data_IF_362999684302
#
_entry.id   IF_362999684302
#
_cell.length_a   1.000
_cell.length_b   1.000
_cell.length_c   1.000
_cell.angle_alpha   90.00
_cell.angle_beta   90.00
_cell.angle_gamma   90.00
#
_symmetry.space_group_name_H-M   'P 1'
#
loop_
_entity.id
_entity.type
_entity.pdbx_description
1 polymer ?
#
# COMPACT_ATOMS: atom_id res chain seq x y z
N UNK A 1 29.74 27.05 43.96
CA UNK A 1 28.52 26.74 42.36
C UNK A 1 28.20 25.64 42.22
N UNK A 2 27.03 25.19 43.04
CA UNK A 2 26.08 24.22 42.47
C UNK A 2 25.24 24.59 41.69
N UNK A 3 25.71 23.97 40.72
CA UNK A 3 24.35 24.11 39.12
C UNK A 3 23.34 22.77 39.59
N UNK A 4 22.24 23.14 39.98
CA UNK A 4 21.25 22.27 40.30
C UNK A 4 21.07 22.58 38.52
N UNK A 5 21.30 21.56 38.39
CA UNK A 5 20.32 21.24 36.86
C UNK A 5 18.81 20.91 37.05
N UNK A 6 18.23 21.39 37.23
CA UNK A 6 16.48 20.79 37.19
C UNK A 6 16.38 20.18 35.52
N UNK A 7 16.23 18.97 35.60
CA UNK A 7 15.80 17.98 34.82
C UNK A 7 14.43 18.59 34.62
N UNK A 8 14.30 18.49 33.27
CA UNK A 8 12.82 18.87 33.09
C UNK A 8 11.75 17.75 33.63
N UNK A 9 10.59 17.85 33.44
CA UNK A 9 9.31 17.07 34.35
C UNK A 9 9.39 16.41 32.66
N UNK A 10 9.00 14.39 32.89
CA UNK A 10 8.92 13.59 32.45
C UNK A 10 7.97 13.54 31.12
N UNK A 11 7.13 14.33 31.23
CA UNK A 11 6.45 14.99 30.24
C UNK A 11 6.53 15.98 29.49
N UNK A 12 7.46 16.86 29.59
CA UNK A 12 8.26 17.98 28.87
C UNK A 12 9.36 17.13 28.20
N UNK A 13 10.12 16.68 28.77
CA UNK A 13 11.31 15.51 27.79
C UNK A 13 10.31 14.82 26.29
N UNK A 14 8.93 14.14 26.66
CA UNK A 14 8.21 13.51 26.26
C UNK A 14 7.79 14.39 25.05
N UNK A 15 6.97 15.66 25.04
CA UNK A 15 6.49 16.42 24.56
C UNK A 15 8.01 17.23 23.18
N UNK A 16 8.63 17.21 23.45
CA UNK A 16 9.81 17.65 23.16
C UNK A 16 10.05 16.12 21.95
N UNK A 17 10.16 15.53 22.42
CA UNK A 17 10.60 14.05 21.89
C UNK A 17 9.89 13.86 20.60
N UNK A 18 8.65 14.06 20.38
CA UNK A 18 7.34 13.45 19.43
C UNK A 18 7.06 14.82 19.11
N UNK A 19 7.43 16.32 19.55
CA UNK A 19 7.37 17.32 18.52
C UNK A 19 8.77 16.93 17.23
N UNK A 20 10.19 16.74 17.91
CA UNK A 20 11.24 16.80 16.97
C UNK A 20 11.28 15.12 16.11
N UNK A 21 10.03 14.21 16.49
CA UNK A 21 9.82 12.89 15.83
C UNK A 21 8.72 13.74 14.55
N UNK A 22 8.14 14.22 14.94
CA UNK A 22 6.93 14.83 13.70
C UNK A 22 7.74 15.38 12.94
N UNK A 23 8.52 16.46 13.42
CA UNK A 23 9.39 17.36 12.24
C UNK A 23 10.28 16.49 11.45
N UNK A 24 10.74 15.03 11.30
CA UNK A 24 11.28 13.92 11.10
C UNK A 24 13.03 14.20 11.34
N UNK A 25 13.33 15.39 12.31
CA UNK A 25 14.66 15.67 13.12
C UNK A 25 15.22 14.41 13.68
N UNK A 26 14.37 13.60 14.19
CA UNK A 26 14.71 12.07 15.11
C UNK A 26 13.73 11.22 14.88
N UNK A 27 14.04 9.94 15.17
CA UNK A 27 12.84 8.94 15.42
C UNK A 27 13.13 8.20 16.55
N UNK A 28 11.58 8.13 17.01
CA UNK A 28 11.55 7.86 18.44
C UNK A 28 10.68 6.06 18.03
N UNK A 29 11.36 5.42 18.73
CA UNK A 29 11.32 4.18 18.08
C UNK A 29 10.87 3.57 20.03
N UNK A 30 9.63 2.58 19.86
CA UNK A 30 8.92 2.32 21.08
C UNK A 30 8.50 1.02 20.95
N UNK A 31 9.27 0.05 21.86
CA UNK A 31 8.54 -1.22 22.28
C UNK A 31 7.86 -1.25 23.91
N UNK A 32 7.21 -2.25 23.98
CA UNK A 32 5.88 -2.65 25.16
C UNK A 32 7.36 -1.82 26.46
N UNK A 33 8.96 -2.29 26.80
CA UNK A 33 9.79 -2.39 27.68
C UNK A 33 10.40 -0.80 27.41
N UNK A 34 10.87 -0.94 25.91
CA UNK A 34 12.24 0.67 25.90
C UNK A 34 11.62 1.42 25.13
N UNK A 35 12.51 2.62 24.95
CA UNK A 35 12.27 3.28 24.26
C UNK A 35 13.70 3.94 23.42
N UNK A 36 13.83 3.92 22.12
CA UNK A 36 15.25 4.50 21.84
C UNK A 36 14.95 5.47 20.92
N UNK A 37 15.78 6.75 20.77
CA UNK A 37 15.92 7.88 20.01
C UNK A 37 17.01 7.52 19.05
N UNK A 38 16.65 7.65 18.44
CA UNK A 38 17.62 7.51 16.57
C UNK A 38 17.79 8.87 16.47
N UNK A 39 18.77 9.90 16.76
CA UNK A 39 19.40 10.94 16.63
C UNK A 39 19.03 11.21 14.95
N UNK A 40 20.25 10.16 14.38
CA UNK A 40 20.25 10.39 12.47
C UNK A 40 19.40 9.54 12.11
N UNK A 41 19.33 9.49 11.83
CA UNK A 41 18.63 8.22 10.81
C UNK A 41 19.00 8.02 9.38
N UNK A 42 19.90 8.73 8.68
CA UNK A 42 20.62 8.94 7.40
C UNK A 42 21.15 8.23 7.73
N UNK A 43 22.02 8.10 8.76
CA UNK A 43 23.52 7.16 9.21
C UNK A 43 22.76 5.96 8.97
N UNK A 44 21.88 5.33 9.76
CA UNK A 44 21.63 4.48 10.73
C UNK A 44 20.58 3.64 9.11
N UNK A 45 20.21 4.55 8.65
CA UNK A 45 19.22 4.02 7.28
C UNK A 45 20.71 3.40 6.15
N UNK A 46 21.66 4.23 5.88
CA UNK A 46 22.75 3.74 4.95
C UNK A 46 23.35 2.68 5.28
N UNK A 47 23.78 2.26 6.45
CA UNK A 47 24.66 1.45 7.24
C UNK A 47 23.48 0.49 7.10
N UNK A 48 22.30 0.34 7.72
CA UNK A 48 21.40 -1.03 7.33
C UNK A 48 20.92 -1.28 5.91
N UNK A 49 20.85 -0.37 5.58
CA UNK A 49 20.02 -0.56 3.97
C UNK A 49 21.24 -0.80 2.63
N UNK A 50 22.34 -0.33 2.92
CA UNK A 50 23.44 -0.61 2.21
C UNK A 50 24.31 -1.73 2.50
N UNK A 51 24.06 -3.10 3.67
CA UNK A 51 24.07 -3.89 3.75
C UNK A 51 23.15 -5.21 3.41
N UNK A 52 21.76 -4.67 3.91
CA UNK A 52 20.45 -5.67 3.58
C UNK A 52 20.05 -5.40 2.28
N UNK A 53 20.21 -4.16 1.11
CA UNK A 53 19.82 -4.38 -0.03
C UNK A 53 21.05 -4.04 -1.10
N UNK A 54 22.10 -4.68 -1.11
CA UNK A 54 23.68 -4.28 -1.82
C UNK A 54 23.31 -5.59 -2.75
N UNK A 55 23.04 -5.71 -3.75
CA UNK A 55 23.20 -6.07 -5.04
C UNK A 55 24.19 -7.05 -4.79
N UNK A 56 24.31 -8.33 -5.40
CA UNK A 56 24.95 -9.39 -5.76
C UNK A 56 26.12 -8.71 -6.47
N UNK A 57 26.73 -7.45 -7.05
CA UNK A 57 27.69 -7.61 -7.61
C UNK A 57 27.86 -6.72 -6.91
N UNK A 58 28.11 -6.10 -5.72
CA UNK A 58 28.34 -5.77 -4.46
C UNK A 58 29.45 -6.32 -3.60
N UNK A 59 30.43 -5.87 -2.97
CA UNK A 59 31.34 -6.95 -2.15
C UNK A 59 30.39 -6.43 -0.17
N UNK A 60 29.92 -5.39 0.03
CA UNK A 60 28.77 -5.57 0.52
C UNK A 60 27.61 -6.64 0.81
N UNK A 61 27.03 -7.12 -0.47
CA UNK A 61 26.46 -8.04 -0.86
C UNK A 61 26.11 -9.62 0.40
N UNK A 62 25.33 -9.53 1.44
CA UNK A 62 24.97 -10.55 1.98
C UNK A 62 23.64 -11.24 1.65
N UNK A 63 23.72 -12.54 1.69
CA UNK A 63 22.39 -13.22 1.26
C UNK A 63 22.23 -14.28 2.28
N UNK A 64 21.28 -13.20 3.32
CA UNK A 64 20.82 -12.92 4.22
C UNK A 64 18.79 -13.44 3.97
N UNK A 65 18.55 -13.55 3.17
CA UNK A 65 16.71 -13.35 2.47
C UNK A 65 16.93 -14.80 1.65
N UNK A 66 15.59 -15.40 2.40
CA UNK A 66 15.60 -16.44 1.28
C UNK A 66 15.17 -15.43 -0.41
N UNK A 67 14.87 -16.31 -1.33
CA UNK A 67 14.23 -16.02 -2.33
C UNK A 67 12.68 -15.71 -2.07
N UNK A 68 12.19 -15.53 -0.98
CA UNK A 68 10.73 -15.44 -0.48
C UNK A 68 10.71 -13.94 -0.15
N UNK A 69 11.94 -13.30 0.40
CA UNK A 69 12.38 -11.83 1.14
C UNK A 69 11.89 -12.56 2.46
N UNK A 70 12.09 -13.61 3.10
CA UNK A 70 12.39 -13.88 4.03
C UNK A 70 13.63 -14.01 5.20
N UNK A 71 13.54 -12.98 6.13
CA UNK A 71 14.74 -12.66 7.08
C UNK A 71 14.58 -13.29 8.39
N UNK A 72 15.23 -13.89 9.08
CA UNK A 72 15.77 -14.43 10.38
C UNK A 72 15.48 -13.13 11.45
N UNK A 73 15.46 -13.38 12.61
CA UNK A 73 16.14 -12.46 13.55
C UNK A 73 17.44 -12.86 14.16
N UNK A 74 17.74 -13.81 14.07
CA UNK A 74 18.94 -14.15 14.15
C UNK A 74 19.89 -14.04 12.99
N UNK A 75 19.81 -13.99 11.70
CA UNK A 75 20.23 -14.12 10.70
C UNK A 75 21.02 -11.93 10.63
N UNK A 76 19.54 -11.20 10.96
CA UNK A 76 20.30 -9.87 11.53
C UNK A 76 20.62 -9.23 12.74
N UNK A 77 20.81 -10.17 13.41
CA UNK A 77 21.48 -9.80 14.62
C UNK A 77 22.66 -10.20 14.31
N UNK A 78 23.23 -10.87 13.39
CA UNK A 78 24.48 -11.48 13.24
C UNK A 78 25.42 -10.50 12.03
N UNK A 79 24.49 -9.91 11.23
CA UNK A 79 24.82 -8.53 10.40
C UNK A 79 25.21 -7.54 10.63
N UNK A 80 24.02 -7.31 12.24
CA UNK A 80 24.22 -6.25 12.92
C UNK A 80 24.86 -6.16 14.76
N UNK A 81 25.50 -6.79 14.80
CA UNK A 81 26.20 -7.16 16.69
C UNK A 81 26.01 -5.77 17.30
N UNK A 82 26.13 -4.46 16.96
CA UNK A 82 26.54 -3.39 17.27
C UNK A 82 24.82 -2.98 18.03
N UNK A 83 24.13 -3.38 17.10
CA UNK A 83 22.48 -2.72 17.68
C UNK A 83 21.83 -3.62 18.26
N UNK A 84 21.15 -3.20 19.43
CA UNK A 84 19.76 -3.78 19.99
C UNK A 84 18.55 -4.62 18.73
N UNK A 85 18.40 -5.71 18.74
CA UNK A 85 17.74 -6.03 17.75
C UNK A 85 16.81 -6.20 17.83
N UNK A 86 16.04 -5.72 19.10
CA UNK A 86 14.40 -4.86 18.82
C UNK A 86 14.46 -3.50 18.34
N UNK A 87 15.59 -2.52 18.95
CA UNK A 87 15.70 -1.18 17.93
C UNK A 87 16.08 -0.94 16.85
N UNK A 88 16.25 -2.58 16.60
CA UNK A 88 16.68 -2.38 14.64
C UNK A 88 15.41 -3.26 13.85
N UNK A 89 14.73 -4.02 14.74
CA UNK A 89 13.16 -3.94 14.11
C UNK A 89 12.36 -3.11 14.39
N UNK A 90 12.18 -2.44 15.06
CA UNK A 90 11.16 -1.04 15.38
C UNK A 90 11.32 -0.01 14.51
N UNK A 91 12.82 0.02 14.05
CA UNK A 91 13.22 1.39 12.98
C UNK A 91 12.54 0.72 11.53
N UNK A 92 13.10 -0.59 11.37
CA UNK A 92 12.71 -1.29 9.56
C UNK A 92 11.35 -1.52 9.58
N UNK A 93 10.25 -1.43 10.64
CA UNK A 93 8.90 -1.36 10.63
C UNK A 93 8.14 -0.40 10.85
N UNK A 94 9.26 0.88 11.34
CA UNK A 94 8.61 2.04 11.06
C UNK A 94 8.98 2.94 9.90
N UNK A 95 10.13 2.23 9.24
CA UNK A 95 9.96 2.56 7.76
C UNK A 95 9.52 1.81 7.04
N UNK A 96 8.75 1.42 7.07
CA UNK A 96 7.78 0.05 6.22
C UNK A 96 8.56 -0.64 5.39
N UNK A 97 9.43 -1.16 5.93
CA UNK A 97 10.66 -1.43 5.04
C UNK A 97 10.50 -3.11 5.09
N UNK A 98 9.80 -3.81 6.02
CA UNK A 98 9.57 -5.15 6.50
C UNK A 98 8.16 -5.28 7.50
N UNK A 99 7.84 -6.06 7.39
CA UNK A 99 6.69 -6.63 8.42
C UNK A 99 7.04 -7.80 9.28
N UNK A 100 7.30 -7.96 10.52
CA UNK A 100 6.92 -9.15 11.48
C UNK A 100 5.61 -10.31 11.43
N UNK A 101 6.41 -11.27 11.07
CA UNK A 101 5.44 -12.17 10.72
C UNK A 101 4.90 -13.01 11.22
N UNK A 102 3.61 -13.35 11.58
CA UNK A 102 3.17 -14.61 12.64
C UNK A 102 3.33 -15.71 11.93
N UNK A 103 3.66 -16.86 12.48
CA UNK A 103 3.94 -18.41 12.22
C UNK A 103 2.62 -18.65 11.52
N UNK A 104 1.57 -18.11 12.01
CA UNK A 104 0.09 -18.79 10.92
C UNK A 104 -0.36 -18.21 9.77
N UNK A 105 0.64 -16.76 9.30
CA UNK A 105 0.76 -16.52 7.96
C UNK A 105 1.40 -17.38 7.15
N UNK A 106 2.87 -17.38 7.52
CA UNK A 106 3.76 -18.77 6.40
C UNK A 106 3.15 -19.58 6.51
N UNK A 107 1.81 -20.68 6.90
CA UNK A 107 1.08 -21.16 6.56
C UNK A 107 -0.01 -21.39 5.34
N UNK A 108 -0.66 -19.93 4.99
CA UNK A 108 -1.00 -19.65 4.50
C UNK A 108 -0.47 -18.93 3.46
N UNK A 109 0.73 -18.76 3.22
CA UNK A 109 1.13 -17.97 1.84
C UNK A 109 2.48 -18.85 1.32
N UNK A 110 2.89 -18.37 0.39
CA UNK A 110 3.40 -18.95 -0.27
C UNK A 110 4.95 -18.68 0.23
N UNK A 111 5.08 -18.03 1.11
CA UNK A 111 6.62 -17.45 1.43
C UNK A 111 7.26 -18.54 2.09
N UNK A 112 6.95 -19.38 2.54
CA UNK A 112 8.03 -20.42 3.00
C UNK A 112 7.79 -22.10 2.74
N UNK A 113 8.38 -22.71 2.31
CA UNK A 113 8.01 -24.21 1.46
C UNK A 113 8.05 -25.48 2.87
N UNK A 114 7.18 -26.20 2.49
CA UNK A 114 6.58 -26.86 3.68
C UNK A 114 7.12 -27.35 4.66
N UNK A 115 8.76 -27.78 4.36
CA UNK A 115 9.75 -28.48 5.36
C UNK A 115 10.30 -27.31 6.29
N UNK A 116 10.95 -26.40 5.52
CA UNK A 116 11.74 -25.31 6.33
C UNK A 116 10.61 -24.52 7.10
N UNK A 117 9.19 -23.97 6.95
CA UNK A 117 8.20 -23.88 7.69
C UNK A 117 7.89 -24.45 9.20
N UNK A 118 8.19 -26.34 9.10
CA UNK A 118 8.35 -27.00 10.30
C UNK A 118 9.19 -26.98 10.84
N UNK A 119 10.64 -26.65 10.84
CA UNK A 119 11.84 -26.43 11.77
C UNK A 119 11.30 -25.21 11.68
N UNK A 120 11.35 -23.92 11.60
CA UNK A 120 11.60 -22.49 11.81
C UNK A 120 10.37 -22.53 12.83
N UNK A 121 8.94 -22.85 12.72
CA UNK A 121 8.02 -22.84 13.73
C UNK A 121 8.50 -23.76 14.97
N UNK A 122 8.86 -25.05 14.94
CA UNK A 122 9.58 -25.58 15.70
C UNK A 122 10.52 -24.95 17.04
N UNK A 123 11.31 -23.68 16.30
CA UNK A 123 12.12 -23.16 16.74
C UNK A 123 11.94 -22.32 17.05
N UNK A 124 10.69 -21.46 17.13
CA UNK A 124 10.38 -20.44 17.85
C UNK A 124 10.50 -18.97 17.33
N UNK A 125 11.47 -19.02 16.25
CA UNK A 125 12.36 -18.07 16.10
C UNK A 125 11.20 -17.11 14.94
N UNK A 126 11.79 -15.70 15.30
CA UNK A 126 11.25 -14.88 15.02
C UNK A 126 11.19 -14.11 13.19
N UNK A 127 10.67 -13.56 12.78
CA UNK A 127 10.80 -13.93 11.27
C UNK A 127 10.38 -12.70 10.74
N UNK A 128 11.04 -11.97 9.38
CA UNK A 128 10.47 -10.69 9.17
C UNK A 128 10.43 -10.98 7.57
N UNK A 129 9.04 -10.37 7.15
CA UNK A 129 9.27 -10.18 5.75
C UNK A 129 9.50 -8.64 4.81
N UNK A 130 10.67 -8.86 4.18
CA UNK A 130 10.94 -7.63 3.36
C UNK A 130 10.82 -8.41 1.85
N UNK A 131 9.95 -7.27 1.26
CA UNK A 131 9.19 -6.81 -0.19
C UNK A 131 9.76 -6.75 -1.06
N UNK A 132 10.67 -6.23 -0.77
CA UNK A 132 12.02 -5.72 -1.74
C UNK A 132 12.87 -6.49 -1.92
N UNK A 133 13.00 -7.89 -1.19
CA UNK A 133 14.13 -9.00 -1.27
C UNK A 133 13.28 -10.46 -1.82
N UNK A 134 12.02 -10.05 -1.97
CA UNK A 134 11.26 -11.27 -2.73
C UNK A 134 11.69 -11.21 -4.48
N UNK A 135 12.26 -11.89 -5.01
CA UNK A 135 13.10 -12.38 -5.79
C UNK A 135 11.84 -13.19 -6.74
N UNK A 136 10.74 -13.67 -6.33
CA UNK A 136 9.98 -15.07 -6.94
C UNK A 136 9.43 -14.10 -8.10
N UNK A 137 9.01 -14.85 -9.44
CA UNK A 137 8.74 -14.29 -10.79
C UNK A 137 7.55 -14.38 -10.97
N UNK A 138 6.80 -13.57 -11.71
CA UNK A 138 5.57 -13.45 -11.77
C UNK A 138 4.65 -14.69 -12.34
N UNK A 139 3.93 -15.66 -11.83
CA UNK A 139 3.08 -16.73 -12.16
C UNK A 139 3.25 -16.34 -13.74
N UNK A 140 2.78 -17.53 -14.42
CA UNK A 140 2.49 -17.29 -16.08
C UNK A 140 0.20 -17.92 -15.40
N UNK A 141 -0.04 -18.47 -14.77
CA UNK A 141 -1.22 -18.68 -14.58
C UNK A 141 -1.72 -18.00 -13.09
N UNK A 142 -2.58 -17.61 -12.05
CA UNK A 142 -2.86 -17.56 -11.23
C UNK A 142 -4.19 -18.16 -10.14
N UNK A 143 -5.22 -18.34 -11.38
CA UNK A 143 -6.56 -18.54 -10.62
C UNK A 143 -7.21 -19.71 -12.13
N UNK A 144 -8.40 -20.70 -11.83
CA UNK A 144 -8.93 -20.73 -12.96
C UNK A 144 -10.21 -20.26 -12.76
N UNK A 145 -10.53 -19.22 -12.03
CA UNK A 145 -11.59 -18.73 -11.96
C UNK A 145 -11.72 -17.41 -13.12
N UNK A 146 -12.77 -16.79 -13.72
CA UNK A 146 -12.64 -15.77 -14.75
C UNK A 146 -12.55 -14.49 -13.55
N UNK A 147 -11.98 -13.34 -14.18
CA UNK A 147 -11.51 -11.96 -13.49
C UNK A 147 -13.23 -11.61 -14.05
N UNK A 148 -13.61 -10.79 -13.11
CA UNK A 148 -15.26 -9.94 -13.41
C UNK A 148 -14.85 -8.60 -13.48
N UNK A 149 -13.56 -8.20 -12.71
CA UNK A 149 -13.34 -6.57 -13.04
C UNK A 149 -11.97 -6.48 -13.12
N UNK A 150 -11.60 -5.62 -13.35
CA UNK A 150 -10.20 -5.04 -13.92
C UNK A 150 -10.36 -3.47 -13.52
N UNK A 151 -9.04 -2.84 -12.81
CA UNK A 151 -8.42 -1.80 -12.73
C UNK A 151 -7.20 -1.45 -12.77
N UNK A 152 -6.89 -0.32 -13.25
CA UNK A 152 -5.67 -0.04 -13.18
C UNK A 152 -5.61 1.41 -12.65
N UNK A 153 -4.19 1.89 -11.95
CA UNK A 153 -3.87 2.84 -12.23
C UNK A 153 -2.04 3.86 -12.82
N UNK A 154 -2.44 4.39 -14.27
CA UNK A 154 -1.55 4.31 -14.82
C UNK A 154 -0.57 5.42 -14.94
N UNK A 155 0.39 5.68 -15.42
CA UNK A 155 1.40 7.13 -15.20
C UNK A 155 0.44 7.98 -16.52
N UNK A 156 0.63 8.84 -17.05
CA UNK A 156 -0.05 9.37 -17.56
C UNK A 156 1.36 10.19 -18.46
N UNK A 157 2.61 10.31 -18.18
CA UNK A 157 3.80 10.46 -19.19
C UNK A 157 4.39 9.05 -19.31
N UNK A 158 4.96 9.13 -20.70
CA UNK A 158 5.86 7.49 -20.48
C UNK A 158 6.99 7.61 -20.38
N UNK A 159 7.73 8.92 -19.47
CA UNK A 159 8.82 8.20 -18.46
C UNK A 159 8.63 8.29 -16.95
N UNK A 160 7.31 8.45 -16.54
CA UNK A 160 7.18 8.58 -15.30
C UNK A 160 6.85 6.97 -14.93
N UNK A 161 7.30 6.73 -13.41
CA UNK A 161 7.44 4.85 -12.64
C UNK A 161 6.80 5.36 -11.97
N UNK A 162 6.22 4.11 -11.50
CA UNK A 162 5.54 4.25 -9.93
C UNK A 162 7.73 3.38 -9.07
N UNK A 163 7.95 4.15 -8.41
CA UNK A 163 9.02 3.99 -7.53
C UNK A 163 8.94 2.43 -7.08
N UNK A 164 9.61 1.57 -6.84
CA UNK A 164 9.93 0.35 -6.29
C UNK A 164 9.66 0.26 -4.85
N UNK A 165 9.55 1.41 -3.67
CA UNK A 165 9.38 1.54 -3.13
C UNK A 165 8.25 1.43 -2.34
N UNK A 166 6.77 2.45 -3.30
CA UNK A 166 5.42 2.03 -3.63
C UNK A 166 4.97 0.61 -3.37
N UNK A 167 5.58 0.26 -4.25
CA UNK A 167 4.99 -1.17 -4.20
C UNK A 167 5.25 -1.93 -3.09
N UNK A 168 6.28 -2.02 -2.64
CA UNK A 168 6.99 -2.69 -0.85
C UNK A 168 5.97 -1.93 0.38
N UNK A 169 5.81 -0.56 0.06
CA UNK A 169 4.48 -0.41 1.03
C UNK A 169 3.25 -1.14 0.64
N UNK A 170 2.75 -0.74 -0.70
CA UNK A 170 1.59 -1.28 -0.89
C UNK A 170 1.10 -2.79 -0.49
N UNK A 171 2.32 -3.50 -0.62
CA UNK A 171 2.47 -5.09 -0.48
C UNK A 171 2.10 -5.36 0.68
N UNK A 172 3.09 -4.37 1.73
CA UNK A 172 2.72 -4.77 3.07
C UNK A 172 1.07 -4.43 3.87
N UNK A 173 1.05 -3.04 3.13
CA UNK A 173 -0.37 -2.90 3.68
C UNK A 173 -1.71 -3.33 2.81
N UNK A 174 -1.61 -4.28 2.19
CA UNK A 174 -2.64 -5.07 0.90
C UNK A 174 -2.84 -6.46 1.88
N UNK A 175 -1.43 -7.03 2.21
CA UNK A 175 -0.80 -8.22 3.04
C UNK A 175 -1.83 -8.40 4.34
N UNK A 176 -1.28 -7.39 5.26
CA UNK A 176 -1.56 -7.26 6.41
C UNK A 176 -3.06 -6.64 6.79
N UNK A 177 -3.42 -5.91 6.18
CA UNK A 177 -5.01 -5.19 6.17
C UNK A 177 -5.87 -5.80 5.82
N UNK A 178 -5.88 -6.80 4.91
CA UNK A 178 -6.96 -7.18 3.60
C UNK A 178 -6.70 -8.83 3.57
N UNK A 179 -5.35 -9.26 3.51
CA UNK A 179 -4.83 -10.64 2.91
C UNK A 179 -5.17 -11.63 4.42
N UNK A 180 -4.82 -10.67 5.50
CA UNK A 180 -4.83 -12.00 6.73
C UNK A 180 -5.62 -12.34 7.26
N UNK A 181 -5.78 -13.66 7.77
CA UNK A 181 -6.92 -13.39 8.64
C UNK A 181 -7.44 -12.93 9.67
N UNK A 182 -8.43 -12.90 10.18
CA UNK A 182 -8.64 -11.95 11.11
C UNK A 182 -9.16 -13.27 11.89
N UNK A 183 -9.01 -12.71 13.62
CA UNK A 183 -8.79 -13.59 14.85
C UNK A 183 -9.84 -14.25 14.85
N UNK A 184 -11.13 -14.56 13.95
CA UNK A 184 -12.43 -15.06 14.19
C UNK A 184 -12.57 -15.83 12.93
N UNK A 185 -11.59 -15.62 11.84
CA UNK A 185 -11.82 -16.06 10.41
C UNK A 185 -11.05 -17.72 9.81
N UNK A 186 -12.59 -18.68 10.84
CA UNK A 186 -11.44 -20.05 10.11
C UNK A 186 -11.27 -20.64 8.64
N UNK A 187 -11.75 -19.71 8.00
CA UNK A 187 -11.32 -20.09 6.41
C UNK A 187 -10.01 -19.87 5.80
N UNK A 188 -9.49 -21.03 5.75
CA UNK A 188 -8.58 -20.46 4.60
C UNK A 188 -8.26 -19.67 3.96
N UNK A 189 -7.76 -18.10 4.06
CA UNK A 189 -7.13 -17.11 3.31
C UNK A 189 -5.80 -18.11 2.20
N UNK A 190 -5.65 -18.05 1.22
CA UNK A 190 -4.53 -18.45 0.48
C UNK A 190 -4.09 -16.98 -0.24
N UNK A 191 -2.66 -16.59 0.19
CA UNK A 191 -2.14 -15.56 -0.04
C UNK A 191 -0.71 -16.10 -1.06
N UNK A 192 -0.53 -15.36 -1.98
CA UNK A 192 0.50 -15.66 -3.17
C UNK A 192 1.08 -14.27 -3.27
N UNK A 193 2.57 -14.32 -3.21
CA UNK A 193 3.47 -13.48 -3.65
C UNK A 193 4.32 -13.85 -4.34
N UNK A 194 4.67 -12.84 -5.40
CA UNK A 194 6.09 -12.51 -6.27
C UNK A 194 6.41 -11.43 -6.08
N UNK A 195 7.54 -11.00 -6.78
CA UNK A 195 8.34 -9.77 -7.16
C UNK A 195 7.75 -8.39 -7.28
N UNK A 196 6.71 -8.53 -8.15
CA UNK A 196 6.26 -7.07 -8.25
C UNK A 196 4.44 -7.34 -8.56
N UNK A 197 3.96 -8.18 -7.50
CA UNK A 197 2.52 -8.65 -6.85
C UNK A 197 2.19 -9.67 -5.94
N UNK A 198 0.92 -9.53 -5.84
CA UNK A 198 0.20 -10.19 -4.75
C UNK A 198 -1.27 -10.88 -5.38
N UNK A 199 -1.74 -11.95 -4.79
CA UNK A 199 -2.83 -12.69 -5.15
C UNK A 199 -3.30 -13.20 -3.95
N UNK A 200 -4.66 -12.93 -3.36
CA UNK A 200 -5.29 -13.25 -2.23
C UNK A 200 -6.57 -14.13 -2.74
N UNK A 201 -7.14 -15.03 -2.14
CA UNK A 201 -8.31 -15.40 -1.60
C UNK A 201 -9.62 -15.35 -0.40
N UNK A 202 -10.57 -14.58 -0.03
CA UNK A 202 -11.22 -14.41 0.80
C UNK A 202 -11.84 -15.68 1.34
N UNK A 203 -12.61 -15.25 2.64
CA UNK A 203 -13.33 -16.82 2.93
C UNK A 203 -14.55 -16.77 2.39
N UNK A 204 -14.95 -15.49 1.93
CA UNK A 204 -16.10 -15.64 0.61
C UNK A 204 -16.33 -16.23 -0.65
N UNK A 205 -14.66 -16.12 -0.98
CA UNK A 205 -14.70 -16.64 -2.33
C UNK A 205 -14.20 -15.72 -3.34
N UNK A 206 -14.10 -14.74 -3.24
CA UNK A 206 -13.55 -13.20 -3.31
C UNK A 206 -11.84 -13.16 -3.72
N UNK A 207 -11.44 -13.44 -4.88
CA UNK A 207 -10.24 -13.42 -5.41
C UNK A 207 -9.75 -12.25 -5.91
N UNK A 208 -8.75 -11.55 -5.44
CA UNK A 208 -8.29 -10.20 -5.61
C UNK A 208 -6.73 -10.22 -5.89
N UNK A 209 -5.98 -9.88 -6.98
CA UNK A 209 -4.82 -9.80 -7.57
C UNK A 209 -4.35 -8.09 -7.97
N UNK A 210 -3.42 -7.85 -7.30
CA UNK A 210 -2.55 -6.45 -7.42
C UNK A 210 -1.27 -6.58 -7.51
N UNK A 211 -0.58 -5.80 -8.70
CA UNK A 211 0.41 -6.21 -9.19
C UNK A 211 0.53 -4.44 -9.72
N UNK A 212 2.28 -4.50 -10.35
CA UNK A 212 2.93 -3.54 -10.78
C UNK A 212 2.85 -4.35 -12.52
N UNK A 213 2.64 -3.69 -13.34
CA UNK A 213 2.85 -4.22 -15.04
C UNK A 213 3.46 -2.57 -15.77
N UNK A 214 3.29 -3.11 -17.15
CA UNK A 214 3.84 -2.14 -18.04
C UNK A 214 5.39 -1.04 -17.38
N UNK A 215 6.50 -1.95 -17.46
CA UNK A 215 7.84 -1.77 -16.63
C UNK A 215 7.83 -0.54 -15.54
N UNK A 216 6.79 -0.56 -14.82
CA UNK A 216 6.30 0.15 -13.62
C UNK A 216 5.43 1.56 -13.98
N UNK A 217 4.93 1.29 -15.32
CA UNK A 217 3.54 2.40 -14.96
C UNK A 217 2.22 2.49 -14.62
N UNK A 218 2.10 0.98 -14.21
CA UNK A 218 0.76 0.45 -14.26
C UNK A 218 0.57 -0.04 -12.82
N UNK A 219 -0.22 0.33 -11.69
CA UNK A 219 -0.71 -0.53 -11.03
C UNK A 219 -2.02 -1.18 -11.55
N UNK A 220 -2.19 -2.58 -11.67
CA UNK A 220 -3.17 -3.22 -11.92
C UNK A 220 -4.08 -4.09 -10.55
N UNK A 221 -4.88 -3.87 -11.05
CA UNK A 221 -5.75 -4.74 -10.18
C UNK A 221 -7.11 -5.42 -10.38
N UNK A 222 -7.40 -6.54 -10.26
CA UNK A 222 -8.16 -7.57 -10.89
C UNK A 222 -8.72 -8.65 -10.32
N UNK A 223 -9.64 -8.61 -9.72
CA UNK A 223 -11.00 -9.28 -8.99
C UNK A 223 -11.88 -10.49 -9.54
N UNK A 224 -12.01 -11.48 -8.97
CA UNK A 224 -12.70 -12.82 -9.33
C UNK A 224 -13.75 -13.00 -7.89
N UNK A 225 -15.08 -13.24 -8.45
CA UNK A 225 -16.06 -13.56 -7.00
C UNK A 225 -16.75 -14.76 -7.63
N UNK A 226 -16.85 -15.84 -6.38
CA UNK A 226 -18.05 -16.93 -6.86
C UNK A 226 -19.25 -16.05 -6.78
N UNK A 227 -20.14 -17.22 -7.77
CA UNK A 227 -21.44 -16.87 -8.31
C UNK A 227 -22.49 -16.39 -6.62
N UNK A 228 -23.12 -15.01 -6.70
CA UNK A 228 -23.72 -14.45 -5.48
C UNK A 228 -23.01 -13.78 -4.32
N UNK A 229 -21.25 -13.67 -4.61
CA UNK A 229 -20.54 -12.60 -3.46
C UNK A 229 -20.17 -11.59 -4.21
N UNK A 230 -20.57 -11.36 -5.49
CA UNK A 230 -20.29 -9.63 -6.28
C UNK A 230 -20.45 -8.90 -4.72
N UNK A 231 -21.33 -8.18 -4.41
CA UNK A 231 -21.57 -7.64 -3.45
C UNK A 231 -20.21 -7.58 -2.47
N UNK A 232 -19.70 -8.35 -1.80
CA UNK A 232 -18.67 -8.51 -1.24
C UNK A 232 -17.20 -8.36 -1.64
N UNK A 233 -17.25 -8.63 -3.15
CA UNK A 233 -16.35 -8.51 -3.87
C UNK A 233 -16.52 -6.53 -4.29
N UNK A 234 -17.28 -5.82 -4.70
CA UNK A 234 -17.87 -4.54 -4.33
C UNK A 234 -17.34 -4.08 -3.52
N UNK A 235 -17.42 -3.89 -2.51
CA UNK A 235 -16.75 -3.81 -1.20
C UNK A 235 -15.41 -3.85 -0.54
N UNK A 236 -14.76 -4.75 -1.28
CA UNK A 236 -13.34 -5.19 -1.29
C UNK A 236 -12.84 -4.56 -2.36
N UNK A 237 -13.21 -4.56 -3.45
CA UNK A 237 -12.75 -3.33 -4.02
C UNK A 237 -12.27 -2.01 -3.65
N UNK A 238 -13.41 -1.49 -3.35
CA UNK A 238 -13.28 -0.20 -2.66
C UNK A 238 -12.51 0.09 -1.87
N UNK A 239 -12.32 -1.18 -0.72
CA UNK A 239 -11.58 -1.03 0.26
C UNK A 239 -9.86 -1.09 -0.65
N UNK A 240 -9.44 -2.22 -1.71
CA UNK A 240 -8.49 -2.24 -1.96
C UNK A 240 -7.47 -0.75 -3.22
N UNK A 241 -8.87 -0.02 -3.89
CA UNK A 241 -8.70 0.99 -4.84
C UNK A 241 -8.53 2.15 -4.02
N UNK A 242 -9.21 2.03 -2.57
CA UNK A 242 -9.07 3.08 -1.53
C UNK A 242 -7.52 3.19 -0.57
N UNK A 243 -6.70 2.03 -0.79
CA UNK A 243 -5.34 1.28 -0.24
C UNK A 243 -4.52 1.57 -1.00
N UNK A 244 -4.72 1.59 -2.20
CA UNK A 244 -3.64 1.93 -3.33
C UNK A 244 -3.42 3.63 -3.84
N UNK A 245 -4.45 4.05 -3.87
CA UNK A 245 -4.88 5.88 -3.89
C UNK A 245 -4.24 6.37 -2.65
N UNK A 246 -4.68 6.19 -1.58
CA UNK A 246 -3.81 6.12 -0.10
C UNK A 246 -2.42 6.48 -0.09
N UNK A 247 -1.68 4.89 0.04
CA UNK A 247 -0.45 4.93 -0.30
C UNK A 247 0.09 5.57 -1.62
N UNK A 248 -0.44 5.98 -2.67
CA UNK A 248 0.38 6.54 -3.92
C UNK A 248 0.34 8.20 -3.41
N UNK A 249 -1.16 8.56 -2.97
CA UNK A 249 -1.12 10.01 -2.33
C UNK A 249 0.38 10.47 -1.33
N UNK A 250 0.73 9.63 -0.69
CA UNK A 250 1.62 9.31 0.79
C UNK A 250 3.27 9.09 0.15
N UNK A 251 3.03 8.46 -0.82
CA UNK A 251 4.80 8.07 -1.45
C UNK A 251 5.02 8.40 -2.34
N UNK A 252 3.99 9.31 -3.42
CA UNK A 252 4.31 9.44 -4.76
C UNK A 252 3.74 10.63 -5.57
N UNK A 253 2.71 11.68 -4.70
CA UNK A 253 2.03 12.43 -4.79
C UNK A 253 1.90 13.28 -6.22
N UNK A 254 3.54 13.91 -6.47
CA UNK A 254 3.74 14.05 -7.84
C UNK A 254 3.73 13.71 -9.17
N UNK A 255 3.23 12.57 -9.06
CA UNK A 255 3.90 11.72 -9.92
C UNK A 255 1.57 11.92 -10.86
N UNK A 256 2.01 12.21 -12.23
CA UNK A 256 0.56 12.46 -12.45
C UNK A 256 0.48 10.84 -13.37
N UNK A 257 -1.01 10.41 -12.40
CA UNK A 257 -1.72 9.39 -12.97
C UNK A 257 -3.43 9.84 -13.64
N UNK A 258 -3.27 8.38 -13.82
CA UNK A 258 -4.85 8.57 -14.37
C UNK A 258 -5.72 6.99 -14.47
N UNK A 259 -6.85 6.93 -13.71
CA UNK A 259 -7.21 6.21 -13.30
C UNK A 259 -8.43 5.34 -14.05
N UNK A 260 -8.23 4.10 -14.21
CA UNK A 260 -9.44 3.23 -15.45
C UNK A 260 -9.48 2.43 -15.15
N UNK A 261 -10.82 1.99 -16.01
CA UNK A 261 -11.53 0.37 -15.82
C UNK A 261 -11.25 -0.16 -16.83
N UNK A 262 -10.58 -1.32 -17.16
CA UNK A 262 -10.58 -2.09 -17.93
C UNK A 262 -11.80 -3.07 -18.40
N UNK A 263 -12.44 -3.05 -19.66
CA UNK A 263 -13.30 -4.17 -20.37
C UNK A 263 -13.40 -5.58 -19.67
N UNK A 264 -14.65 -6.04 -19.34
CA UNK A 264 -14.51 -7.29 -18.74
C UNK A 264 -14.02 -8.23 -20.08
N UNK A 265 -14.79 -8.29 -21.06
CA UNK A 265 -13.72 -8.76 -22.44
C UNK A 265 -12.50 -9.25 -22.36
N UNK A 266 -11.58 -8.46 -21.87
CA UNK A 266 -9.87 -8.23 -21.51
C UNK A 266 -9.53 -8.44 -20.41
N UNK A 267 -10.58 -8.88 -19.84
CA UNK A 267 -9.69 -9.41 -18.26
C UNK A 267 -9.37 -10.62 -18.12
N UNK A 268 -8.44 -11.05 -19.18
CA UNK A 268 -7.60 -11.82 -19.57
C UNK A 268 -6.17 -12.40 -18.67
N UNK A 269 -5.76 -13.01 -17.96
CA UNK A 269 -4.26 -13.07 -17.62
C UNK A 269 -3.47 -13.92 -18.18
N UNK A 270 -2.21 -13.60 -17.98
CA UNK A 270 -1.26 -12.08 -17.89
C UNK A 270 -1.84 -11.07 -18.33
N UNK A 271 -2.10 -10.05 -17.61
CA UNK A 271 -1.92 -8.44 -18.61
C UNK A 271 -0.69 -7.80 -18.63
N UNK A 272 -0.16 -7.67 -19.37
CA UNK A 272 1.39 -6.91 -19.65
C UNK A 272 1.11 -5.37 -19.80
N UNK A 273 0.36 -4.82 -20.19
CA UNK A 273 -0.09 -2.93 -20.56
C UNK A 273 -1.79 -2.99 -20.92
N UNK A 274 -2.63 -2.80 -20.11
CA UNK A 274 -3.78 -2.17 -20.23
C UNK A 274 -3.97 -1.58 -21.74
N UNK A 275 -4.76 -1.82 -22.69
CA UNK A 275 -4.85 -1.20 -23.83
C UNK A 275 -5.90 0.04 -24.10
N UNK A 276 -5.36 1.04 -24.48
CA UNK A 276 -5.94 2.28 -24.95
C UNK A 276 -7.36 1.93 -25.08
N UNK A 277 -7.54 1.24 -26.00
CA UNK A 277 -9.28 0.72 -26.41
C UNK A 277 -10.23 0.23 -25.61
N UNK A 278 -9.61 -0.18 -24.85
CA UNK A 278 -9.93 -1.35 -23.92
C UNK A 278 -9.96 -1.11 -22.65
N UNK A 279 -10.10 0.49 -22.33
CA UNK A 279 -9.67 0.93 -21.06
C UNK A 279 -10.78 2.34 -20.79
N UNK A 280 -11.49 2.21 -19.76
CA UNK A 280 -12.27 3.53 -19.74
C UNK A 280 -12.40 4.37 -18.78
N UNK A 281 -11.99 5.47 -18.94
CA UNK A 281 -11.48 6.33 -17.49
C UNK A 281 -12.58 6.68 -16.82
N UNK A 282 -11.80 6.87 -15.41
CA UNK A 282 -12.70 6.66 -13.82
C UNK A 282 -13.51 7.89 -14.44
N UNK A 283 -13.01 9.08 -14.16
CA UNK A 283 -13.87 10.69 -14.46
C UNK A 283 -14.32 10.60 -15.75
N UNK A 284 -14.10 9.96 -16.50
CA UNK A 284 -15.08 9.66 -17.63
C UNK A 284 -16.34 9.09 -17.02
N UNK A 285 -16.58 7.60 -16.90
CA UNK A 285 -17.56 6.74 -15.72
C UNK A 285 -18.51 7.82 -15.21
N UNK A 286 -17.78 7.99 -14.24
CA UNK A 286 -18.51 9.22 -13.10
C UNK A 286 -18.77 10.31 -13.72
N UNK A 287 -18.33 11.06 -14.75
CA UNK A 287 -19.23 12.15 -15.13
C UNK A 287 -20.21 11.58 -16.14
N UNK A 288 -20.65 10.53 -16.42
CA UNK A 288 -21.86 10.14 -17.39
C UNK A 288 -23.20 9.68 -16.50
N UNK A 289 -22.29 9.38 -15.32
CA UNK A 289 -23.15 8.48 -14.10
C UNK A 289 -24.01 10.16 -13.84
N UNK A 290 -23.35 10.84 -13.23
CA UNK A 290 -23.57 12.23 -12.80
C UNK A 290 -24.19 12.97 -13.83
N UNK A 291 -24.39 12.75 -15.10
CA UNK A 291 -24.91 13.63 -16.32
C UNK A 291 -26.59 12.50 -16.67
N UNK A 292 -26.43 11.88 -16.17
CA UNK A 292 -28.04 10.57 -16.00
C UNK A 292 -27.68 9.62 -17.15
N UNK A 293 -26.37 10.08 -18.06
CA UNK A 293 -26.16 9.21 -19.13
C UNK A 293 -25.73 7.76 -19.17
N UNK A 294 -26.92 6.99 -19.77
CA UNK A 294 -26.44 5.12 -18.91
C UNK A 294 -25.35 4.53 -20.07
N UNK A 295 -24.67 5.58 -20.84
CA UNK A 295 -23.64 4.67 -21.86
C UNK A 295 -22.34 5.68 -21.90
N UNK A 296 -21.17 5.67 -22.21
CA UNK A 296 -19.81 6.65 -22.28
C UNK A 296 -19.85 6.02 -23.81
N UNK A 297 -19.12 7.12 -24.77
CA UNK A 297 -19.21 7.17 -26.27
C UNK A 297 -17.38 7.34 -26.08
N UNK A 298 -17.48 6.15 -26.95
CA UNK A 298 -15.76 6.22 -27.06
C UNK A 298 -15.33 5.81 -28.62
N UNK A 299 -14.12 5.99 -28.77
CA UNK A 299 -13.71 5.50 -30.68
C UNK A 299 -14.30 3.99 -30.66
N UNK A 300 -14.36 3.54 -30.19
CA UNK A 300 -15.23 1.82 -30.86
C UNK A 300 -16.36 2.03 -30.23
N UNK A 301 -17.39 3.18 -30.16
CA UNK A 301 -18.79 2.60 -30.21
C UNK A 301 -19.19 3.28 -28.61
N UNK A 302 -20.04 2.86 -28.40
CA UNK A 302 -21.34 3.03 -27.00
C UNK A 302 -20.99 1.65 -26.23
N UNK A 303 -20.53 2.28 -24.76
CA UNK A 303 -20.93 1.16 -23.89
C UNK A 303 -21.68 1.12 -22.69
N UNK A 304 -22.37 0.27 -22.65
CA UNK A 304 -23.61 0.99 -21.01
C UNK A 304 -22.34 0.71 -20.34
N UNK A 305 -23.01 1.77 -19.49
CA UNK A 305 -22.41 1.89 -17.77
C UNK A 305 -22.85 0.67 -16.89
N UNK A 306 -24.03 -0.14 -17.25
CA UNK A 306 -23.88 -1.49 -16.60
C UNK A 306 -23.36 -2.63 -16.64
N UNK A 307 -22.78 -2.09 -18.12
CA UNK A 307 -21.40 -3.35 -18.75
C UNK A 307 -20.54 -3.33 -18.25
N UNK A 308 -20.30 -1.58 -17.19
CA UNK A 308 -18.64 -1.46 -16.90
C UNK A 308 -18.29 -1.85 -15.67
N UNK A 309 -19.61 -1.16 -14.60
CA UNK A 309 -19.47 -1.67 -13.60
C UNK A 309 -20.75 -2.59 -13.36
N UNK A 310 -20.50 -3.95 -13.31
CA UNK A 310 -21.15 -5.30 -13.05
C UNK A 310 -21.17 -4.93 -11.76
N UNK A 311 -22.92 -5.26 -11.40
CA UNK A 311 -23.61 -5.29 -10.26
C UNK A 311 -22.75 -4.03 -8.98
N UNK A 312 -22.28 -2.84 -9.50
CA UNK A 312 -23.21 -2.01 -8.69
C UNK A 312 -24.26 -1.17 -8.77
N UNK A 313 -24.73 -0.42 -7.75
CA UNK A 313 -26.19 0.57 -8.43
C UNK A 313 -25.78 2.02 -8.64
N UNK A 314 -25.89 1.91 -9.46
CA UNK A 314 -25.78 3.66 -10.07
C UNK A 314 -26.44 4.74 -9.66
N UNK A 315 -27.19 4.21 -8.55
CA UNK A 315 -28.08 5.45 -8.25
C UNK A 315 -27.15 6.02 -6.86
N UNK A 316 -26.29 5.33 -6.49
CA UNK A 316 -25.73 5.88 -5.24
C UNK A 316 -23.91 6.18 -5.71
N UNK A 317 -23.96 7.87 -6.59
CA UNK A 317 -22.83 7.91 -7.11
C UNK A 317 -21.86 7.65 -5.87
N UNK A 318 -21.93 8.35 -4.83
CA UNK A 318 -21.16 8.62 -3.91
C UNK A 318 -20.39 7.21 -3.14
N UNK A 319 -21.02 6.42 -3.08
CA UNK A 319 -20.57 4.52 -2.52
C UNK A 319 -20.09 4.62 -3.89
N UNK A 320 -20.06 4.77 -5.00
CA UNK A 320 -19.13 3.52 -5.61
C UNK A 320 -17.81 3.02 -5.78
N UNK A 321 -17.88 1.96 -5.81
CA UNK A 321 -16.42 1.08 -5.75
C UNK A 321 -15.12 1.94 -6.50
N UNK A 322 -15.30 2.60 -7.12
CA UNK A 322 -14.69 3.31 -8.03
C UNK A 322 -13.91 4.36 -7.45
N UNK A 323 -14.24 5.16 -6.39
CA UNK A 323 -13.86 5.91 -5.51
C UNK A 323 -12.73 5.54 -4.76
N UNK A 324 -12.94 4.68 -4.25
CA UNK A 324 -12.00 4.21 -3.52
C UNK A 324 -12.40 4.90 -2.17
N UNK A 325 -13.66 4.86 -1.62
CA UNK A 325 -13.98 5.53 -0.33
C UNK A 325 -13.95 7.36 -0.09
N UNK A 326 -12.90 7.83 -1.56
CA UNK A 326 -12.41 9.38 -1.68
C UNK A 326 -14.09 9.64 -1.97
N UNK A 327 -13.86 11.10 -1.60
CA UNK A 327 -15.07 12.02 -2.28
C UNK A 327 -14.80 12.17 -3.34
N UNK A 328 -16.20 12.26 -4.29
CA UNK A 328 -15.90 13.03 -5.57
C UNK A 328 -15.95 14.05 -5.95
N UNK A 329 -16.12 14.85 -5.54
CA UNK A 329 -15.53 15.98 -5.70
C UNK A 329 -13.52 16.25 -6.12
N UNK A 330 -12.91 14.96 -5.19
CA UNK A 330 -11.77 14.61 -5.49
C UNK A 330 -11.55 14.41 -6.89
N UNK A 331 -12.14 13.53 -7.19
CA UNK A 331 -11.74 12.54 -8.68
C UNK A 331 -12.24 13.40 -9.97
N UNK A 332 -14.05 14.01 -9.60
CA UNK A 332 -14.55 14.93 -10.94
C UNK A 332 -13.23 16.34 -10.52
N UNK A 333 -12.71 17.35 -11.13
CA UNK A 333 -12.06 18.25 -10.76
C UNK A 333 -13.57 19.55 -11.36
N UNK A 334 -14.61 19.88 -10.30
CA UNK A 334 -15.54 20.35 -9.67
C UNK A 334 -14.94 21.95 -9.59
N UNK A 335 -14.11 22.53 -11.06
CA UNK A 335 -14.11 24.09 -10.70
C UNK A 335 -15.89 24.47 -10.45
N UNK A 336 -15.97 24.68 -9.25
CA UNK A 336 -17.11 25.38 -8.74
C UNK A 336 -16.98 26.94 -8.91
N UNK A 337 -17.64 27.39 -9.98
CA UNK A 337 -17.50 28.31 -10.38
C UNK A 337 -18.57 29.57 -9.33
N UNK A 338 -17.95 29.89 -8.21
CA UNK A 338 -18.95 31.05 -7.38
C UNK A 338 -19.35 31.40 -8.02
N UNK A 339 -20.55 31.93 -8.85
CA UNK A 339 -21.20 33.29 -9.22
C UNK A 339 -21.94 33.09 -7.91
N UNK A 340 -21.63 33.97 -6.99
CA UNK A 340 -22.26 34.54 -6.45
C UNK A 340 -21.68 35.61 -5.20
N UNK A 341 -22.50 36.92 -5.44
CA UNK A 341 -21.35 37.86 -5.03
C UNK A 341 -21.00 37.83 -3.82
N UNK A 342 -19.95 37.61 -2.93
CA UNK A 342 -19.43 37.55 -1.54
C UNK A 342 -19.66 39.12 -0.76
N UNK A 343 -20.66 39.19 -0.58
CA UNK A 343 -20.93 40.16 0.73
C UNK A 343 -19.95 39.93 1.95
N UNK A 344 -19.39 40.73 1.90
CA UNK A 344 -18.01 40.92 3.03
C UNK A 344 -18.52 41.07 4.17
N UNK A 345 -18.46 39.98 4.88
CA UNK A 345 -18.86 40.05 6.49
C UNK A 345 -17.36 39.94 7.44
N UNK A 346 -17.19 40.81 8.02
CA UNK A 346 -15.57 41.51 7.96
C UNK A 346 -15.98 40.59 9.77
N UNK A 347 -15.18 39.15 9.65
CA UNK A 347 -15.15 39.01 11.37
C UNK A 347 -14.02 39.02 11.73
N UNK A 348 -13.27 40.00 12.93
CA UNK A 348 -11.99 39.65 12.51
C UNK A 348 -11.38 38.76 13.29
N UNK A 349 -10.11 38.33 12.44
CA UNK A 349 -9.50 37.07 13.16
C UNK A 349 -8.17 38.15 13.82
N UNK A 350 -8.01 38.71 14.96
CA UNK A 350 -6.24 38.93 15.54
C UNK A 350 -5.68 37.77 15.33
N UNK A 351 -4.73 37.63 14.75
CA UNK A 351 -3.01 36.84 14.90
C UNK A 351 -2.66 37.31 15.71
N UNK A 352 -2.52 36.49 17.32
CA UNK A 352 -1.79 36.94 18.08
C UNK A 352 0.17 36.23 17.88
N UNK A 353 0.80 36.97 16.93
CA UNK A 353 2.29 36.30 17.24
C UNK A 353 3.00 37.34 18.43
N UNK A 354 3.47 36.36 19.04
CA UNK A 354 3.93 36.36 20.64
C UNK A 354 5.71 36.32 19.90
N UNK A 355 6.35 37.05 19.61
CA UNK A 355 7.55 37.38 19.24
C UNK A 355 8.46 36.87 21.03
N UNK A 356 9.10 35.90 20.77
CA UNK A 356 10.33 35.56 21.73
C UNK A 356 11.70 36.61 21.64
N UNK A 357 11.73 37.74 22.40
CA UNK A 357 12.78 38.71 22.74
C UNK A 357 13.09 38.28 24.04
N UNK A 358 13.95 37.53 24.92
CA UNK A 358 15.22 37.63 25.31
C UNK A 358 15.91 36.28 25.75
#
# INVERSE_FOLDING_TARGET
>A
NNNHYILPASDDIWNVLKSLHSTGLISVLKSEDKVWVVVNKGILLTEVDGILFAPETFKEHVDIASNTGIVSVSGLTRLFPEYDPDMLICFLLNMELCQEINPSFLIMTNLIRGESASETQRRGERLLFFPCLLSRNRPDEMTSQVYQFGWCLQCTRGHDFFPPRYFHVLLLRLAYKMALPQEDDKLNHYCTFWKNGLHWVNGHGVGSLVEIVDESQCVLVMMSCEKGYSDNMVSLRRDVIGEVMSVYKESCPSLEVKELVIDSNELAYPVNTPRERTVYSVKAVLSAIKEGRPFLVSDNGHKELKEILLDESLSDISNLSLLGGHEIKEVIDIKEEFNTPLTTTKLGMRILLMSLKN
#
